data_IF_396286069129
#
_entry.id   IF_396286069129
#
_cell.length_a   1.000
_cell.length_b   1.000
_cell.length_c   1.000
_cell.angle_alpha   90.00
_cell.angle_beta   90.00
_cell.angle_gamma   90.00
#
_symmetry.space_group_name_H-M   'P 1'
#
loop_
_entity.id
_entity.type
_entity.pdbx_description
1 polymer ?
#
# COMPACT_ATOMS: atom_id res chain seq x y z
N UNK A 1 11.03 -0.29 16.87
CA UNK A 1 9.94 0.10 16.14
C UNK A 1 10.32 -0.78 15.15
N UNK A 2 9.81 -1.88 14.37
CA UNK A 2 9.75 -2.00 12.83
C UNK A 2 9.08 -0.52 12.12
N UNK A 3 10.06 -0.49 11.23
CA UNK A 3 9.35 0.79 9.91
C UNK A 3 8.47 0.09 9.16
N UNK A 4 6.92 0.89 9.44
CA UNK A 4 6.03 -0.04 8.27
C UNK A 4 6.67 0.24 7.02
N UNK A 5 6.51 -0.76 5.79
CA UNK A 5 7.30 -0.59 4.58
C UNK A 5 5.79 -0.99 3.91
N UNK A 6 6.72 -0.77 2.38
CA UNK A 6 4.82 -1.25 1.63
C UNK A 6 4.98 -2.81 1.01
N UNK A 7 6.23 -3.31 2.01
CA UNK A 7 6.10 -4.98 2.19
C UNK A 7 5.41 -5.40 3.20
N UNK A 8 5.39 -4.32 4.23
CA UNK A 8 4.44 -4.93 5.73
C UNK A 8 2.80 -4.58 5.03
N UNK A 9 2.47 -3.39 4.19
CA UNK A 9 1.55 -3.72 3.87
C UNK A 9 1.02 -4.16 2.72
N UNK A 10 1.61 -4.74 2.14
CA UNK A 10 1.60 -6.20 1.09
C UNK A 10 1.12 -7.45 1.55
N UNK A 11 1.68 -7.45 2.57
CA UNK A 11 1.76 -8.85 3.38
C UNK A 11 0.36 -8.64 4.50
N UNK A 12 -0.10 -7.69 4.64
CA UNK A 12 -1.65 -7.17 5.34
C UNK A 12 -2.88 -7.32 4.55
N UNK A 13 -2.66 -6.77 3.46
CA UNK A 13 -3.73 -7.18 2.15
C UNK A 13 -3.69 -8.40 1.21
N UNK A 14 -2.47 -9.27 1.65
CA UNK A 14 -1.92 -10.59 0.70
C UNK A 14 -1.86 -9.91 -0.31
N UNK A 15 -1.33 -9.43 -0.84
CA UNK A 15 -0.83 -8.42 -2.26
C UNK A 15 0.75 -8.67 -2.47
N UNK A 16 0.89 -8.52 -3.50
CA UNK A 16 2.11 -8.07 -3.39
C UNK A 16 2.86 -6.69 -3.73
N UNK A 17 3.94 -6.67 -2.90
CA UNK A 17 4.94 -5.41 -3.02
C UNK A 17 4.55 -4.08 -4.18
N UNK A 18 4.61 -4.41 -5.12
CA UNK A 18 4.33 -4.27 -6.65
C UNK A 18 2.77 -3.88 -6.37
N UNK A 19 1.94 -4.11 -6.14
CA UNK A 19 0.50 -3.81 -6.05
C UNK A 19 0.15 -2.59 -5.34
N UNK A 20 1.29 -2.84 -4.06
CA UNK A 20 1.18 -1.61 -3.25
C UNK A 20 2.12 -0.23 -3.87
N UNK A 21 3.19 -0.17 -4.37
CA UNK A 21 3.76 0.40 -4.85
C UNK A 21 3.07 0.77 -5.89
N UNK A 22 2.52 0.04 -7.07
CA UNK A 22 1.45 0.14 -8.26
C UNK A 22 0.39 1.69 -7.49
N UNK A 23 0.05 1.11 -6.17
CA UNK A 23 -0.89 2.28 -5.78
C UNK A 23 -0.87 3.63 -5.34
N UNK A 24 0.82 3.87 -4.84
CA UNK A 24 1.11 5.08 -5.12
C UNK A 24 1.62 5.96 -6.32
N UNK A 25 2.38 5.06 -6.88
CA UNK A 25 3.21 5.68 -8.45
C UNK A 25 2.64 5.16 -9.59
N UNK A 26 1.68 4.44 -9.97
CA UNK A 26 0.82 4.17 -10.71
C UNK A 26 -0.33 3.79 -10.64
N UNK A 27 -1.48 4.96 -9.86
CA UNK A 27 -2.42 4.17 -9.68
C UNK A 27 -4.21 4.17 -10.34
N UNK A 28 -3.93 4.20 -11.89
CA UNK A 28 -4.52 3.99 -12.85
C UNK A 28 -4.29 2.75 -13.56
N UNK A 29 -3.44 1.91 -12.94
CA UNK A 29 -3.13 0.19 -13.12
C UNK A 29 -3.96 -1.07 -11.88
N UNK A 30 -4.44 0.09 -10.82
CA UNK A 30 -5.39 -0.41 -10.06
C UNK A 30 -6.78 -0.20 -10.11
N UNK A 31 -7.70 -1.31 -9.60
CA UNK A 31 -8.91 -0.14 -9.91
C UNK A 31 -9.22 0.03 -8.38
N UNK A 32 -10.33 1.47 -8.08
CA UNK A 32 -9.89 2.24 -7.31
C UNK A 32 -10.55 1.58 -5.76
N UNK A 33 -11.00 0.65 -6.16
CA UNK A 33 -11.39 -0.18 -4.73
C UNK A 33 -10.16 -0.75 -3.86
N UNK A 34 -9.07 -1.56 -4.94
CA UNK A 34 -7.86 -1.87 -4.43
C UNK A 34 -6.63 -0.54 -3.96
N UNK A 35 -6.96 0.41 -4.61
CA UNK A 35 -6.17 1.30 -4.29
C UNK A 35 -6.65 1.89 -2.63
N UNK A 36 -7.86 2.15 -2.92
CA UNK A 36 -8.17 2.45 -1.44
C UNK A 36 -8.32 2.02 0.04
N UNK A 37 -8.32 0.45 -0.23
CA UNK A 37 -7.89 -0.65 0.92
C UNK A 37 -6.24 -0.40 0.94
N UNK A 38 -5.53 0.01 -0.21
CA UNK A 38 -3.89 0.03 0.03
C UNK A 38 -3.84 1.13 0.82
N UNK A 39 -4.35 2.15 0.34
CA UNK A 39 -4.16 3.61 1.43
C UNK A 39 -5.09 3.52 2.49
N UNK A 40 -5.86 2.81 2.79
CA UNK A 40 -6.54 2.90 4.13
C UNK A 40 -6.18 1.81 5.16
N UNK A 41 -5.27 1.09 5.04
CA UNK A 41 -4.53 0.18 5.58
C UNK A 41 -2.86 0.78 5.78
N UNK A 42 -2.03 1.08 4.87
CA UNK A 42 -1.30 2.73 4.85
C UNK A 42 -1.27 3.28 5.99
N UNK A 43 -2.82 4.29 6.06
CA UNK A 43 -2.74 4.94 7.07
C UNK A 43 -2.59 4.63 8.36
N UNK A 44 -3.62 3.18 8.58
CA UNK A 44 -3.97 2.81 9.70
C UNK A 44 -2.59 1.89 10.03
N UNK A 45 -1.27 1.56 9.72
CA UNK A 45 -0.24 1.52 9.74
C UNK A 45 0.29 2.24 10.10
N UNK A 46 0.51 3.58 10.03
CA UNK A 46 0.97 5.10 9.68
C UNK A 46 2.49 4.93 8.86
N UNK A 47 1.94 4.35 8.11
CA UNK A 47 2.50 4.89 6.63
C UNK A 47 2.36 5.42 5.53
N UNK A 48 2.97 6.53 5.85
CA UNK A 48 2.64 8.35 5.21
C UNK A 48 2.93 7.98 3.17
N UNK A 49 3.63 6.88 2.93
CA UNK A 49 4.05 6.95 1.44
C UNK A 49 5.57 7.01 1.66
N UNK A 50 5.95 6.79 0.68
CA UNK A 50 7.03 7.05 0.31
C UNK A 50 7.76 8.85 -0.07
N UNK A 51 8.42 9.45 0.64
CA UNK A 51 8.71 10.39 0.14
C UNK A 51 9.52 10.54 -1.31
#
# INVERSE_FOLDING_TARGET
MERVTLQTIADELGVSRATVSNAYNRPERLSAALRERVLHVARDLGYRGPD
#
